data_IF_402817730967
#
_entry.id   IF_402817730967
#
_cell.length_a   1.000
_cell.length_b   1.000
_cell.length_c   1.000
_cell.angle_alpha   90.00
_cell.angle_beta   90.00
_cell.angle_gamma   90.00
#
_symmetry.space_group_name_H-M   'P 1'
#
loop_
_entity.id
_entity.type
_entity.pdbx_description
1 polymer ?
#
# COMPACT_ATOMS: atom_id res chain seq x y z
N UNK A 1 23.51 9.88 -71.91
CA UNK A 1 22.55 10.66 -71.00
C UNK A 1 23.38 10.18 -69.55
N UNK A 2 23.27 11.97 -69.16
CA UNK A 2 24.26 12.07 -68.29
C UNK A 2 24.51 11.15 -67.27
N UNK A 3 25.61 11.05 -65.98
CA UNK A 3 26.75 11.65 -65.77
C UNK A 3 26.18 11.82 -64.18
N UNK A 4 26.66 11.94 -63.29
CA UNK A 4 28.07 12.01 -62.51
C UNK A 4 27.84 11.10 -61.18
N UNK A 5 29.45 10.34 -61.47
CA UNK A 5 29.78 9.99 -60.11
C UNK A 5 30.28 10.89 -59.27
N UNK A 6 30.84 10.18 -57.57
CA UNK A 6 30.80 11.31 -56.38
C UNK A 6 32.45 11.61 -56.05
N UNK A 7 31.91 12.18 -54.90
CA UNK A 7 32.84 11.39 -53.91
C UNK A 7 34.07 12.68 -52.75
N UNK A 8 34.18 13.21 -52.29
CA UNK A 8 35.17 13.67 -51.00
C UNK A 8 35.43 15.24 -50.50
N UNK A 9 34.82 15.29 -49.67
CA UNK A 9 35.69 15.89 -47.95
C UNK A 9 36.98 17.12 -47.87
N UNK A 10 36.30 17.78 -46.59
CA UNK A 10 37.66 18.67 -46.24
C UNK A 10 38.02 19.72 -46.27
N UNK A 11 37.86 20.57 -45.89
CA UNK A 11 38.46 21.59 -44.54
C UNK A 11 39.52 22.18 -44.82
N UNK A 12 40.12 23.98 -44.90
CA UNK A 12 40.93 24.21 -44.78
C UNK A 12 40.40 26.06 -43.89
N UNK A 13 41.02 26.60 -43.01
CA UNK A 13 41.22 27.80 -41.94
C UNK A 13 41.67 28.75 -42.57
N UNK A 14 41.06 29.79 -42.10
CA UNK A 14 41.65 30.85 -41.43
C UNK A 14 42.44 31.99 -42.50
N UNK A 15 42.66 33.06 -41.84
CA UNK A 15 43.33 34.85 -41.87
C UNK A 15 42.49 35.34 -42.91
N UNK A 16 42.83 36.55 -42.77
CA UNK A 16 43.61 37.91 -42.24
C UNK A 16 42.73 39.12 -41.81
N UNK A 17 43.30 39.80 -40.41
CA UNK A 17 43.16 41.25 -39.98
C UNK A 17 42.07 42.24 -40.44
N UNK A 18 41.32 42.68 -39.21
CA UNK A 18 41.79 43.78 -38.35
C UNK A 18 42.22 44.95 -38.68
N UNK A 19 41.31 46.12 -37.89
CA UNK A 19 41.76 47.60 -37.32
C UNK A 19 40.31 47.74 -36.52
N UNK A 20 40.79 48.11 -35.37
CA UNK A 20 40.38 48.72 -33.87
C UNK A 20 39.31 49.80 -33.55
N UNK A 21 38.53 49.55 -32.78
CA UNK A 21 38.64 50.34 -31.08
C UNK A 21 37.41 51.30 -31.38
N UNK A 22 35.77 51.30 -31.06
CA UNK A 22 35.69 52.33 -29.29
C UNK A 22 35.16 51.50 -28.43
N UNK A 23 35.05 51.95 -27.22
CA UNK A 23 34.73 51.37 -26.17
C UNK A 23 33.44 52.15 -26.20
N UNK A 24 32.18 51.52 -25.68
CA UNK A 24 31.17 51.90 -24.89
C UNK A 24 30.57 51.21 -24.13
N UNK A 25 30.08 50.84 -22.43
CA UNK A 25 29.75 50.64 -21.67
C UNK A 25 28.56 50.85 -21.72
N UNK A 26 27.21 49.96 -21.63
CA UNK A 26 26.12 50.49 -21.06
C UNK A 26 25.48 49.20 -20.24
N UNK A 27 25.02 49.16 -19.19
CA UNK A 27 24.96 47.86 -18.42
C UNK A 27 23.50 48.69 -18.12
N UNK A 28 21.98 47.81 -18.93
CA UNK A 28 21.11 48.08 -18.83
C UNK A 28 20.31 46.85 -18.27
N UNK A 29 20.16 46.97 -17.01
CA UNK A 29 19.42 46.04 -16.21
C UNK A 29 18.04 45.79 -16.87
N UNK A 30 17.83 44.43 -17.81
CA UNK A 30 16.13 44.11 -17.96
C UNK A 30 15.29 43.93 -16.74
N UNK A 31 14.75 45.09 -16.53
CA UNK A 31 13.57 44.45 -15.63
C UNK A 31 12.55 43.11 -16.41
N UNK A 32 12.78 42.16 -14.88
CA UNK A 32 12.15 41.03 -15.73
C UNK A 32 10.77 41.26 -15.60
N UNK A 33 10.24 41.80 -16.67
CA UNK A 33 8.36 41.70 -16.71
C UNK A 33 8.11 40.64 -16.56
N UNK A 34 8.32 39.27 -15.28
CA UNK A 34 7.30 38.72 -15.02
C UNK A 34 5.82 38.99 -14.84
N UNK A 35 5.49 39.66 -16.20
CA UNK A 35 3.86 39.92 -16.25
C UNK A 35 3.19 38.46 -15.96
N UNK A 36 3.07 37.40 -14.73
CA UNK A 36 1.97 37.01 -14.60
C UNK A 36 0.46 37.65 -14.40
N UNK A 37 0.38 38.39 -15.84
CA UNK A 37 -0.96 39.39 -15.78
C UNK A 37 -1.67 38.59 -15.53
N UNK A 38 -2.27 38.34 -13.75
CA UNK A 38 -3.87 38.20 -13.72
C UNK A 38 -4.74 39.33 -13.74
N UNK A 39 -5.20 39.62 -15.51
CA UNK A 39 -6.04 40.08 -15.96
C UNK A 39 -7.93 39.33 -15.50
N UNK A 40 -8.46 39.66 -14.22
CA UNK A 40 -9.21 39.16 -14.39
C UNK A 40 -10.63 39.46 -15.33
N UNK A 41 -9.93 40.09 -16.46
CA UNK A 41 -10.84 40.48 -17.64
C UNK A 41 -11.22 39.36 -18.73
N UNK A 42 -10.74 37.72 -18.53
CA UNK A 42 -11.11 37.04 -19.95
C UNK A 42 -11.84 35.65 -19.19
N UNK A 43 -12.16 35.91 -18.50
CA UNK A 43 -13.30 34.88 -18.15
C UNK A 43 -14.24 34.17 -18.79
N UNK A 44 -14.61 33.32 -19.76
CA UNK A 44 -15.36 33.65 -20.89
C UNK A 44 -16.65 32.90 -19.99
N UNK A 45 -18.01 32.89 -21.13
CA UNK A 45 -18.88 32.25 -20.93
C UNK A 45 -19.19 30.93 -20.40
N UNK A 46 -19.88 30.97 -19.07
CA UNK A 46 -19.79 29.21 -19.08
C UNK A 46 -19.06 28.62 -17.85
N UNK A 47 -17.82 29.80 -16.81
CA UNK A 47 -16.73 29.37 -16.16
C UNK A 47 -17.27 30.07 -15.32
N UNK A 48 -16.71 29.70 -14.06
CA UNK A 48 -16.11 30.01 -12.30
C UNK A 48 -14.64 30.14 -12.35
N UNK A 49 -14.19 31.08 -11.35
CA UNK A 49 -13.27 31.31 -10.74
C UNK A 49 -12.64 29.53 -9.79
N UNK A 50 -11.32 29.48 -10.46
CA UNK A 50 -10.73 28.43 -9.32
C UNK A 50 -10.84 28.50 -8.20
N UNK A 51 -10.99 27.87 -7.07
CA UNK A 51 -11.55 27.50 -5.78
C UNK A 51 -9.60 27.43 -5.20
N UNK A 52 -9.06 26.11 -6.08
CA UNK A 52 -7.40 26.56 -5.39
C UNK A 52 -6.46 26.40 -6.58
N UNK A 53 -6.97 27.27 -7.88
CA UNK A 53 -5.69 27.69 -8.40
C UNK A 53 -5.62 29.48 -9.32
N UNK A 54 -4.95 29.78 -9.78
CA UNK A 54 -4.55 31.48 -10.37
C UNK A 54 -5.90 30.88 -11.80
N UNK A 55 -6.66 30.72 -11.84
CA UNK A 55 -7.50 30.82 -13.10
C UNK A 55 -9.02 30.91 -13.37
N UNK A 56 -9.35 30.46 -14.11
CA UNK A 56 -11.01 29.92 -14.38
C UNK A 56 -11.07 28.64 -14.81
N UNK A 57 -12.41 28.02 -14.44
CA UNK A 57 -12.74 26.53 -14.79
C UNK A 57 -14.20 26.85 -15.24
N UNK A 58 -14.75 25.82 -16.23
CA UNK A 58 -15.73 25.59 -16.89
C UNK A 58 -16.50 25.50 -16.15
N UNK A 59 -17.70 25.72 -15.82
CA UNK A 59 -19.42 25.21 -15.35
C UNK A 59 -19.49 24.05 -15.72
N UNK A 60 -20.08 23.04 -15.20
CA UNK A 60 -20.61 22.01 -15.18
C UNK A 60 -21.42 21.59 -16.78
N UNK A 61 -20.57 20.63 -17.63
CA UNK A 61 -21.28 20.59 -18.85
C UNK A 61 -20.82 21.31 -20.20
N UNK A 62 -19.73 22.13 -19.33
CA UNK A 62 -19.15 22.83 -20.55
C UNK A 62 -17.61 22.26 -20.58
N UNK A 63 -16.59 22.55 -21.33
CA UNK A 63 -15.16 21.98 -21.31
C UNK A 63 -14.74 23.13 -22.24
N UNK A 64 -12.94 23.15 -21.79
CA UNK A 64 -12.60 24.22 -22.48
C UNK A 64 -12.53 23.46 -23.47
N UNK A 65 -12.10 24.74 -24.27
CA UNK A 65 -11.95 24.34 -25.72
C UNK A 65 -11.02 25.77 -26.28
N UNK A 66 -9.75 26.25 -27.02
CA UNK A 66 -9.30 27.34 -27.47
C UNK A 66 -9.97 28.16 -26.61
N UNK A 67 -10.10 28.95 -25.32
CA UNK A 67 -10.12 29.76 -24.33
C UNK A 67 -11.37 29.81 -24.10
N UNK A 68 -12.34 28.84 -24.66
CA UNK A 68 -13.97 29.16 -24.46
C UNK A 68 -14.50 27.51 -23.58
N UNK A 69 -15.20 27.93 -23.01
CA UNK A 69 -16.22 26.99 -22.49
C UNK A 69 -16.99 26.62 -23.46
N UNK A 70 -16.83 25.76 -24.23
CA UNK A 70 -18.39 24.97 -25.17
C UNK A 70 -19.16 24.18 -24.32
N UNK A 71 -19.98 24.01 -24.43
CA UNK A 71 -20.96 22.87 -24.06
C UNK A 71 -21.00 21.30 -24.70
N UNK A 72 -20.89 20.77 -23.40
CA UNK A 72 -20.96 19.29 -23.53
C UNK A 72 -22.23 18.96 -24.07
N UNK A 73 -21.69 17.66 -25.19
CA UNK A 73 -23.17 16.79 -25.65
C UNK A 73 -23.26 15.82 -24.40
N UNK A 74 -24.27 15.97 -23.69
CA UNK A 74 -24.74 14.80 -22.52
C UNK A 74 -25.85 14.27 -22.85
N UNK A 75 -25.42 13.19 -23.04
CA UNK A 75 -26.52 11.91 -23.55
C UNK A 75 -27.74 11.73 -22.81
N UNK A 76 -28.89 11.18 -23.60
CA UNK A 76 -29.67 10.94 -22.07
C UNK A 76 -29.21 9.84 -21.07
N UNK A 77 -30.16 10.25 -20.02
CA UNK A 77 -29.60 9.50 -18.81
C UNK A 77 -28.37 10.02 -18.26
N UNK A 78 -28.02 10.86 -18.75
CA UNK A 78 -26.68 11.79 -17.72
C UNK A 78 -27.24 12.98 -17.26
N UNK A 79 -26.10 13.28 -16.27
CA UNK A 79 -25.90 15.15 -15.63
C UNK A 79 -24.53 15.55 -15.90
N UNK A 80 -24.45 16.81 -16.08
CA UNK A 80 -23.13 17.44 -16.31
C UNK A 80 -22.55 17.34 -14.85
N UNK A 81 -21.21 17.26 -14.88
CA UNK A 81 -20.40 17.46 -14.14
C UNK A 81 -18.93 18.17 -14.45
N UNK A 82 -18.23 18.76 -13.48
CA UNK A 82 -16.87 19.62 -13.93
C UNK A 82 -16.03 18.56 -14.93
N UNK A 83 -15.95 19.63 -15.92
CA UNK A 83 -14.88 18.62 -17.13
C UNK A 83 -13.40 18.31 -16.70
N UNK A 84 -13.15 18.78 -15.57
CA UNK A 84 -11.71 17.87 -15.27
C UNK A 84 -12.38 16.50 -14.37
N UNK A 85 -13.07 16.48 -14.32
CA UNK A 85 -13.59 15.20 -14.01
C UNK A 85 -14.29 14.13 -15.29
N UNK A 86 -13.30 13.50 -15.76
CA UNK A 86 -13.71 12.29 -16.88
C UNK A 86 -13.92 13.37 -18.40
N UNK A 87 -15.09 12.99 -19.02
CA UNK A 87 -15.71 13.55 -20.37
C UNK A 87 -16.43 14.86 -19.78
N UNK A 88 -16.70 15.32 -18.84
CA UNK A 88 -17.81 16.53 -17.91
C UNK A 88 -19.30 15.70 -18.35
N UNK A 89 -19.39 14.27 -18.48
CA UNK A 89 -20.85 14.18 -17.52
C UNK A 89 -20.57 12.82 -16.92
N UNK A 90 -21.57 12.70 -15.79
CA UNK A 90 -21.37 11.00 -15.10
C UNK A 90 -23.19 10.79 -15.93
N UNK A 91 -23.36 9.38 -15.88
CA UNK A 91 -24.66 8.54 -16.12
C UNK A 91 -25.35 8.56 -14.58
N UNK A 92 -26.75 8.49 -14.62
CA UNK A 92 -27.66 9.29 -13.38
C UNK A 92 -27.41 7.36 -13.12
N UNK A 93 -28.15 7.76 -11.66
CA UNK A 93 -27.93 6.36 -10.87
C UNK A 93 -28.63 5.37 -11.65
N UNK A 94 -28.70 4.17 -11.80
CA UNK A 94 -28.89 3.08 -12.21
C UNK A 94 -28.68 2.58 -14.15
N UNK A 95 -27.64 3.90 -14.16
CA UNK A 95 -27.29 3.66 -15.66
C UNK A 95 -25.38 3.49 -15.47
N UNK A 96 -24.90 2.76 -16.66
CA UNK A 96 -23.60 3.01 -16.82
C UNK A 96 -23.20 3.45 -18.01
N UNK A 97 -22.03 4.05 -18.52
CA UNK A 97 -21.35 4.58 -19.30
C UNK A 97 -20.89 3.12 -20.16
N UNK A 98 -21.61 3.17 -21.57
CA UNK A 98 -21.42 2.09 -23.07
C UNK A 98 -21.46 3.21 -23.81
N UNK A 99 -20.08 3.12 -24.48
CA UNK A 99 -19.33 3.48 -25.80
C UNK A 99 -20.06 5.14 -25.83
N UNK A 100 -20.16 6.32 -24.75
CA UNK A 100 -21.18 7.33 -24.31
C UNK A 100 -22.55 7.61 -24.55
N UNK A 101 -22.92 6.30 -24.23
CA UNK A 101 -24.11 6.39 -24.16
C UNK A 101 -24.04 6.34 -22.48
N UNK A 102 -24.98 6.17 -21.97
CA UNK A 102 -25.63 5.78 -20.74
C UNK A 102 -26.93 4.87 -20.74
N UNK A 103 -26.37 3.71 -20.74
CA UNK A 103 -27.29 2.70 -20.77
C UNK A 103 -27.67 1.83 -19.77
N UNK A 104 -29.31 1.93 -19.28
CA UNK A 104 -29.16 1.18 -18.12
C UNK A 104 -29.19 -0.40 -17.51
N UNK A 105 -28.66 0.03 -16.36
CA UNK A 105 -27.73 -1.42 -16.12
C UNK A 105 -28.66 -2.62 -15.69
N UNK A 106 -28.62 -3.61 -16.53
CA UNK A 106 -29.17 -4.54 -16.26
C UNK A 106 -29.63 -5.56 -14.73
N UNK A 107 -29.83 -5.70 -14.26
CA UNK A 107 -30.09 -5.89 -12.45
C UNK A 107 -30.76 -7.15 -12.44
N UNK A 108 -30.12 -8.33 -12.61
CA UNK A 108 -30.79 -10.13 -12.62
C UNK A 108 -30.89 -10.28 -11.31
N UNK A 109 -32.40 -11.39 -11.36
CA UNK A 109 -32.87 -11.74 -10.02
C UNK A 109 -31.61 -11.96 -9.11
N UNK A 110 -32.10 -11.63 -8.15
CA UNK A 110 -31.52 -11.13 -6.51
C UNK A 110 -30.16 -10.44 -6.58
N UNK A 111 -30.20 -9.71 -7.74
CA UNK A 111 -29.34 -8.78 -7.64
C UNK A 111 -29.99 -7.06 -7.19
N UNK A 112 -29.31 -6.16 -7.02
CA UNK A 112 -28.95 -4.83 -6.64
C UNK A 112 -28.42 -3.75 -6.87
N UNK A 113 -28.62 -2.78 -7.71
CA UNK A 113 -27.51 -1.93 -8.13
C UNK A 113 -27.02 -1.09 -6.69
N UNK A 114 -25.60 -0.84 -6.69
CA UNK A 114 -24.35 -1.20 -6.02
C UNK A 114 -24.26 0.68 -5.81
N UNK A 115 -23.64 1.09 -4.46
CA UNK A 115 -23.70 2.72 -3.71
C UNK A 115 -23.52 3.63 -5.16
N UNK A 116 -22.57 3.11 -5.91
CA UNK A 116 -22.19 4.01 -7.26
C UNK A 116 -23.78 4.35 -8.40
N UNK A 117 -24.68 3.09 -8.35
CA UNK A 117 -25.66 2.83 -9.31
C UNK A 117 -25.51 2.67 -10.72
N UNK A 118 -23.70 2.33 -10.98
CA UNK A 118 -22.96 1.96 -12.54
C UNK A 118 -23.05 0.49 -12.34
N UNK A 119 -23.18 -0.27 -11.29
CA UNK A 119 -23.26 -1.76 -11.37
C UNK A 119 -24.15 -2.18 -10.40
N UNK A 120 -23.90 -3.58 -10.28
CA UNK A 120 -25.06 -4.71 -9.44
C UNK A 120 -24.19 -5.44 -8.76
N UNK A 121 -24.95 -5.44 -7.89
CA UNK A 121 -24.14 -7.01 -6.25
C UNK A 121 -25.39 -8.00 -6.32
N UNK A 122 -25.54 -8.79 -5.66
CA UNK A 122 -26.16 -10.07 -5.29
C UNK A 122 -26.56 -9.66 -3.76
N UNK A 123 -27.89 -9.60 -3.59
CA UNK A 123 -28.79 -9.92 -2.16
C UNK A 123 -28.08 -10.80 -1.38
N UNK A 124 -27.97 -10.31 -0.06
CA UNK A 124 -27.42 -11.39 1.14
C UNK A 124 -28.14 -12.55 0.77
N UNK A 125 -27.15 -13.45 0.81
CA UNK A 125 -27.25 -15.28 0.35
C UNK A 125 -27.21 -15.81 -1.09
N UNK A 126 -26.69 -14.51 -2.03
CA UNK A 126 -25.96 -14.79 -3.10
C UNK A 126 -25.09 -14.42 -3.98
N UNK A 127 -24.37 -15.05 -4.44
CA UNK A 127 -23.26 -14.91 -5.33
C UNK A 127 -23.06 -14.28 -6.63
N UNK A 128 -22.28 -13.55 -7.33
CA UNK A 128 -22.01 -13.69 -8.53
C UNK A 128 -21.12 -14.89 -9.24
N UNK A 129 -22.41 -15.05 -10.22
CA UNK A 129 -21.45 -16.26 -10.81
C UNK A 129 -21.87 -15.62 -12.18
N UNK A 130 -20.88 -15.70 -13.75
CA UNK A 130 -21.08 -15.11 -14.85
C UNK A 130 -21.96 -13.25 -14.88
N UNK A 131 -23.00 -13.50 -14.93
CA UNK A 131 -23.76 -12.54 -15.40
C UNK A 131 -25.26 -12.87 -13.97
N UNK A 132 -24.92 -13.80 -13.54
CA UNK A 132 -26.53 -13.78 -12.33
C UNK A 132 -26.04 -14.03 -11.20
N UNK A 133 -27.13 -13.93 -9.93
CA UNK A 133 -26.88 -14.04 -8.44
C UNK A 133 -27.34 -15.10 -8.62
N UNK A 134 -26.55 -16.16 -7.67
CA UNK A 134 -27.12 -17.36 -7.36
C UNK A 134 -26.66 -17.88 -5.95
N UNK A 135 -27.49 -18.60 -5.71
CA UNK A 135 -27.88 -18.93 -4.29
C UNK A 135 -26.23 -19.43 -3.90
N UNK A 136 -26.02 -19.22 -2.50
CA UNK A 136 -24.88 -19.09 -1.65
C UNK A 136 -25.36 -21.04 -1.21
N UNK A 137 -25.01 -21.91 -1.46
CA UNK A 137 -24.67 -23.35 -0.32
C UNK A 137 -23.85 -23.12 0.40
N UNK A 138 -24.51 -22.59 2.03
CA UNK A 138 -23.58 -22.54 3.44
C UNK A 138 -23.34 -24.21 3.38
N UNK A 139 -22.60 -24.46 3.79
CA UNK A 139 -22.19 -25.71 4.16
C UNK A 139 -22.64 -26.19 5.68
N UNK A 140 -22.86 -27.31 6.29
CA UNK A 140 -22.50 -27.22 7.62
C UNK A 140 -21.10 -27.21 8.10
N UNK A 141 -21.48 -26.09 9.46
CA UNK A 141 -20.62 -25.69 10.47
C UNK A 141 -20.11 -24.17 9.64
N UNK A 142 -20.80 -23.98 8.26
CA UNK A 142 -20.45 -22.68 7.54
C UNK A 142 -21.57 -21.68 8.00
N UNK A 143 -21.00 -20.14 7.67
CA UNK A 143 -22.28 -19.58 7.92
C UNK A 143 -22.14 -18.15 6.96
N UNK A 144 -23.23 -17.62 6.03
CA UNK A 144 -23.01 -16.31 4.95
C UNK A 144 -22.07 -15.32 5.36
N UNK A 145 -21.74 -14.97 4.57
CA UNK A 145 -20.99 -14.02 4.57
C UNK A 145 -21.43 -13.01 3.71
N UNK A 146 -21.03 -10.95 3.83
CA UNK A 146 -21.45 -10.27 2.84
C UNK A 146 -20.81 -10.11 1.87
N UNK A 147 -19.99 -10.90 1.50
CA UNK A 147 -18.80 -11.01 0.26
C UNK A 147 -19.82 -11.51 -1.17
N UNK A 148 -19.71 -10.83 -1.97
CA UNK A 148 -21.08 -11.13 -3.08
C UNK A 148 -19.57 -11.47 -4.27
N UNK A 149 -18.47 -11.25 -4.36
CA UNK A 149 -17.30 -12.00 -4.79
C UNK A 149 -16.37 -13.30 -4.31
N UNK A 150 -16.86 -13.70 -3.89
CA UNK A 150 -16.15 -14.74 -3.06
C UNK A 150 -17.13 -16.04 -3.24
N UNK A 151 -16.76 -17.40 -2.16
CA UNK A 151 -17.83 -18.53 -1.67
C UNK A 151 -19.10 -18.04 -1.35
N UNK A 152 -18.92 -16.69 -0.52
CA UNK A 152 -20.11 -16.24 0.04
C UNK A 152 -20.33 -16.86 1.18
N UNK A 153 -19.83 -17.66 2.17
CA UNK A 153 -19.62 -18.12 3.31
C UNK A 153 -18.33 -18.15 3.90
N UNK A 154 -18.41 -18.46 5.21
CA UNK A 154 -17.37 -18.60 6.00
C UNK A 154 -17.32 -19.74 6.84
N UNK A 155 -16.20 -20.31 7.32
CA UNK A 155 -16.31 -21.26 8.62
C UNK A 155 -16.65 -21.21 9.92
N UNK A 156 -17.74 -20.95 10.69
CA UNK A 156 -17.44 -21.16 12.13
C UNK A 156 -16.53 -21.15 12.42
N UNK A 157 -15.95 -20.56 14.17
CA UNK A 157 -14.95 -20.82 14.91
C UNK A 157 -14.71 -22.53 15.20
N UNK A 158 -13.45 -22.57 14.74
CA UNK A 158 -13.01 -24.10 15.34
C UNK A 158 -13.09 -25.07 13.83
N UNK A 159 -13.78 -24.64 12.50
CA UNK A 159 -13.35 -25.22 11.17
C UNK A 159 -12.94 -24.03 10.27
N UNK A 160 -12.13 -25.41 9.34
CA UNK A 160 -11.73 -24.17 8.14
C UNK A 160 -11.81 -24.57 6.57
N UNK A 161 -12.11 -24.14 5.87
CA UNK A 161 -12.37 -24.23 4.21
C UNK A 161 -11.66 -25.35 3.66
N UNK A 162 -12.51 -26.39 3.41
CA UNK A 162 -11.50 -27.35 2.97
C UNK A 162 -12.49 -28.22 1.36
N UNK A 163 -12.00 -27.41 0.18
CA UNK A 163 -12.87 -27.54 -1.19
C UNK A 163 -14.45 -26.34 -0.59
N UNK A 164 -15.82 -27.35 -0.79
CA UNK A 164 -16.88 -26.57 -0.50
C UNK A 164 -17.30 -27.10 0.89
N UNK A 165 -17.00 -27.29 1.78
CA UNK A 165 -16.87 -27.83 3.40
C UNK A 165 -16.18 -27.35 4.39
N UNK A 166 -16.57 -26.99 5.61
CA UNK A 166 -16.28 -26.63 6.75
C UNK A 166 -15.64 -28.10 7.55
N UNK A 167 -14.08 -28.25 7.45
CA UNK A 167 -14.13 -29.05 8.60
C UNK A 167 -13.54 -28.24 9.81
N UNK A 168 -13.34 -29.55 10.95
CA UNK A 168 -13.30 -29.23 11.71
C UNK A 168 -11.70 -29.03 12.19
N UNK A 169 -10.65 -27.56 12.64
CA UNK A 169 -9.60 -27.83 12.84
C UNK A 169 -9.04 -28.48 14.18
N UNK A 170 -8.09 -30.03 14.04
CA UNK A 170 -8.09 -30.98 14.45
C UNK A 170 -6.84 -29.95 15.22
N UNK A 171 -7.17 -29.54 16.78
CA UNK A 171 -6.26 -29.29 17.66
C UNK A 171 -5.94 -30.13 18.34
N UNK A 172 -4.08 -30.13 18.38
CA UNK A 172 -3.35 -31.07 19.07
C UNK A 172 -3.58 -30.98 20.96
N UNK A 173 -3.01 -31.50 21.32
CA UNK A 173 -2.70 -31.69 23.12
C UNK A 173 -1.81 -30.61 22.89
N UNK A 174 -2.03 -29.32 23.96
CA UNK A 174 -1.53 -28.57 25.08
C UNK A 174 -1.27 -26.87 23.55
N UNK A 175 -2.67 -27.16 22.75
CA UNK A 175 -2.95 -26.25 22.03
C UNK A 175 -4.17 -25.57 21.96
N UNK A 176 -4.51 -24.44 21.87
CA UNK A 176 -5.80 -23.70 21.76
C UNK A 176 -6.48 -23.45 20.34
N UNK A 177 -7.29 -22.78 19.71
CA UNK A 177 -7.73 -22.45 18.91
C UNK A 177 -7.21 -21.17 18.51
N UNK A 178 -6.52 -20.63 17.16
CA UNK A 178 -6.20 -19.31 17.26
C UNK A 178 -7.18 -18.66 16.35
N UNK A 179 -7.58 -17.51 16.56
CA UNK A 179 -8.19 -16.63 15.97
C UNK A 179 -7.81 -16.18 14.27
N UNK A 180 -6.53 -15.93 14.66
CA UNK A 180 -6.09 -15.95 12.67
C UNK A 180 -6.38 -16.51 11.65
N UNK A 181 -6.65 -15.83 10.60
CA UNK A 181 -7.70 -16.37 9.10
C UNK A 181 -6.69 -17.30 8.38
N UNK A 182 -4.87 -17.41 8.73
CA UNK A 182 -4.14 -17.67 8.47
C UNK A 182 -3.57 -18.74 9.10
N UNK A 183 -2.76 -19.58 8.88
CA UNK A 183 -1.84 -20.69 9.45
C UNK A 183 -2.58 -22.34 10.06
N UNK A 184 -2.13 -22.48 11.06
CA UNK A 184 -2.36 -23.79 11.29
C UNK A 184 -4.29 -24.06 11.97
N UNK A 185 -4.60 -22.54 12.20
CA UNK A 185 -5.91 -22.46 13.13
C UNK A 185 -5.87 -22.65 14.52
N UNK A 186 -4.60 -22.71 14.95
CA UNK A 186 -4.02 -23.20 16.17
C UNK A 186 -3.03 -22.99 16.91
N UNK A 187 -2.64 -22.44 18.06
CA UNK A 187 -1.92 -22.13 19.05
C UNK A 187 -0.84 -22.95 20.05
N UNK A 188 0.24 -23.29 20.26
CA UNK A 188 0.40 -24.15 21.19
C UNK A 188 -0.04 -23.02 22.81
N UNK A 189 -0.83 -23.59 24.25
CA UNK A 189 -0.54 -23.82 25.24
C UNK A 189 1.02 -22.82 25.67
N UNK A 190 1.01 -21.39 26.51
CA UNK A 190 2.12 -21.47 27.20
C UNK A 190 2.80 -22.34 27.34
N UNK A 191 4.23 -22.87 27.24
CA UNK A 191 5.19 -23.55 27.75
C UNK A 191 5.38 -24.44 26.92
N UNK A 192 5.00 -24.53 25.50
CA UNK A 192 4.84 -25.41 24.40
C UNK A 192 5.06 -24.74 23.23
N UNK A 193 5.82 -25.20 22.39
CA UNK A 193 6.27 -24.53 20.86
C UNK A 193 6.04 -25.66 19.89
N UNK A 194 5.36 -25.26 18.55
CA UNK A 194 4.82 -25.96 17.81
C UNK A 194 5.74 -26.74 16.77
N UNK A 195 5.52 -27.60 16.39
CA UNK A 195 6.59 -28.42 15.64
C UNK A 195 5.72 -28.60 14.18
N UNK A 196 5.26 -28.14 13.94
CA UNK A 196 3.90 -27.84 12.60
C UNK A 196 2.66 -28.60 12.87
N UNK A 197 2.88 -29.61 13.41
CA UNK A 197 1.51 -30.96 13.77
C UNK A 197 1.44 -30.81 15.32
N UNK A 198 2.20 -30.69 16.19
CA UNK A 198 1.92 -30.98 17.96
C UNK A 198 2.85 -29.91 18.73
N UNK A 199 2.50 -29.26 19.79
CA UNK A 199 2.79 -28.82 20.51
C UNK A 199 3.55 -29.66 21.88
N UNK A 200 4.58 -29.53 21.38
CA UNK A 200 5.91 -30.04 22.24
C UNK A 200 6.18 -28.60 23.53
N UNK A 201 6.43 -29.61 24.46
CA UNK A 201 6.79 -28.70 25.95
C UNK A 201 8.64 -28.36 25.83
N UNK A 202 8.31 -27.08 25.95
CA UNK A 202 9.14 -26.00 25.97
C UNK A 202 10.20 -27.04 27.35
N UNK A 203 11.54 -26.97 27.52
CA UNK A 203 12.64 -27.79 28.11
C UNK A 203 13.18 -26.62 28.85
N UNK A 204 12.78 -25.78 29.99
CA UNK A 204 13.67 -24.85 30.60
C UNK A 204 14.71 -25.19 31.13
N UNK A 205 16.38 -24.75 31.21
CA UNK A 205 17.44 -24.97 31.59
C UNK A 205 17.20 -24.70 32.95
N UNK A 206 18.16 -25.00 34.12
CA UNK A 206 18.26 -24.70 35.45
C UNK A 206 19.02 -22.90 35.34
N UNK A 207 18.08 -22.00 35.97
CA UNK A 207 18.05 -20.71 35.88
C UNK A 207 17.51 -20.07 34.45
N UNK A 208 17.12 -20.85 34.21
CA UNK A 208 15.74 -20.56 32.68
C UNK A 208 14.60 -19.99 33.63
N UNK A 209 14.20 -19.47 32.66
CA UNK A 209 12.47 -19.07 32.87
C UNK A 209 11.54 -18.96 31.30
N UNK A 210 10.49 -19.24 31.52
CA UNK A 210 9.51 -18.88 29.80
C UNK A 210 9.52 -18.00 29.35
N UNK A 211 9.94 -17.80 28.27
CA UNK A 211 9.68 -16.49 27.43
C UNK A 211 9.08 -16.58 26.68
N UNK A 212 7.95 -15.27 26.03
CA UNK A 212 7.03 -16.18 25.13
C UNK A 212 7.49 -14.71 23.27
N UNK A 213 8.61 -14.27 23.46
CA UNK A 213 9.14 -13.18 22.73
C UNK A 213 9.18 -14.41 21.46
N UNK A 214 8.40 -14.35 20.26
CA UNK A 214 8.00 -15.02 19.15
C UNK A 214 9.18 -15.84 18.20
N UNK A 215 10.19 -14.81 18.77
CA UNK A 215 11.66 -15.40 17.80
C UNK A 215 12.46 -15.94 18.99
N UNK A 216 12.73 -16.87 19.15
CA UNK A 216 13.70 -17.24 20.28
C UNK A 216 13.54 -19.19 20.83
N UNK A 217 14.12 -19.00 21.94
CA UNK A 217 13.75 -21.24 22.61
C UNK A 217 12.92 -21.07 23.14
N UNK A 218 12.22 -19.85 23.12
CA UNK A 218 10.65 -20.26 24.37
C UNK A 218 11.08 -19.97 25.85
N UNK A 219 12.12 -20.08 26.35
CA UNK A 219 12.64 -19.24 27.33
C UNK A 219 13.59 -18.32 27.05
N UNK A 220 14.24 -17.31 28.62
CA UNK A 220 15.67 -16.52 28.58
C UNK A 220 16.24 -17.31 30.00
N UNK A 221 17.06 -16.94 30.21
CA UNK A 221 18.60 -16.85 31.45
C UNK A 221 17.56 -15.96 32.18
N UNK A 222 17.89 -16.31 33.75
CA UNK A 222 17.55 -15.23 34.87
C UNK A 222 18.44 -14.44 34.88
N UNK A 223 18.59 -13.39 35.49
CA UNK A 223 19.91 -12.07 35.31
C UNK A 223 20.73 -12.27 36.06
N UNK A 224 21.78 -12.63 35.77
CA UNK A 224 23.20 -13.10 35.79
C UNK A 224 23.68 -14.37 35.40
N UNK A 225 23.00 -14.88 34.42
CA UNK A 225 22.87 -16.18 33.79
C UNK A 225 23.04 -15.71 32.17
N UNK A 226 24.14 -16.47 31.44
CA UNK A 226 24.02 -16.20 29.64
C UNK A 226 23.68 -17.44 29.02
N UNK A 227 22.64 -17.41 27.87
CA UNK A 227 22.25 -18.64 27.40
C UNK A 227 23.19 -19.56 26.53
N UNK A 228 23.71 -20.47 26.79
CA UNK A 228 24.79 -21.09 25.63
C UNK A 228 23.99 -22.53 25.59
N UNK A 229 24.46 -22.74 23.89
CA UNK A 229 22.97 -23.89 23.47
C UNK A 229 21.89 -24.61 24.27
N UNK A 230 21.68 -24.87 24.90
CA UNK A 230 20.49 -25.46 26.04
C UNK A 230 20.50 -24.75 27.35
N UNK A 231 21.69 -24.24 27.72
CA UNK A 231 21.75 -24.33 29.25
C UNK A 231 22.17 -22.66 29.53
N UNK A 232 21.54 -22.41 30.68
CA UNK A 232 22.21 -21.17 31.20
C UNK A 232 22.88 -20.82 32.23
N UNK A 233 24.63 -20.60 32.14
CA UNK A 233 25.17 -20.58 32.01
C UNK A 233 25.93 -19.30 33.26
N UNK A 234 26.16 -19.19 34.37
CA UNK A 234 26.60 -18.39 35.55
C UNK A 234 27.36 -17.13 34.63
N UNK A 235 27.04 -15.95 34.46
CA UNK A 235 28.28 -14.85 34.05
C UNK A 235 29.29 -14.64 34.63
N UNK A 236 30.53 -15.30 34.26
CA UNK A 236 31.72 -14.83 35.02
C UNK A 236 32.55 -13.51 35.16
N UNK A 237 31.86 -13.06 36.46
CA UNK A 237 32.44 -11.63 36.08
C UNK A 237 33.60 -11.36 37.12
N UNK A 238 34.74 -10.57 36.44
CA UNK A 238 36.12 -10.01 37.23
C UNK A 238 36.08 -9.55 38.24
N UNK A 239 36.88 -9.14 38.78
CA UNK A 239 37.21 -8.29 39.73
C UNK A 239 36.43 -6.66 39.48
N UNK A 240 35.83 -5.70 39.80
CA UNK A 240 35.60 -4.28 39.13
C UNK A 240 34.65 -4.27 38.19
N UNK A 241 33.87 -5.35 38.37
CA UNK A 241 32.62 -5.67 36.90
C UNK A 241 31.14 -5.66 37.94
N UNK A 242 30.29 -5.02 37.01
CA UNK A 242 28.59 -5.42 37.35
C UNK A 242 27.73 -5.79 35.91
N UNK A 243 26.84 -6.57 36.45
CA UNK A 243 25.89 -7.13 35.07
C UNK A 243 25.43 -5.84 34.19
N UNK A 244 25.80 -5.87 33.07
CA UNK A 244 25.18 -5.09 31.94
C UNK A 244 23.44 -4.76 32.09
N UNK A 245 23.08 -4.23 31.54
CA UNK A 245 21.54 -3.66 31.42
C UNK A 245 20.79 -4.90 31.04
N UNK A 246 21.18 -5.80 29.93
CA UNK A 246 20.60 -6.95 29.72
C UNK A 246 20.70 -8.01 30.99
N UNK A 247 21.26 -7.68 31.26
CA UNK A 247 21.61 -9.06 32.77
C UNK A 247 22.52 -10.14 32.34
N UNK A 248 22.89 -10.34 30.67
CA UNK A 248 23.48 -11.51 30.10
C UNK A 248 25.00 -11.16 29.84
N UNK A 249 25.49 -10.20 30.54
CA UNK A 249 26.91 -10.09 30.66
C UNK A 249 27.61 -9.20 31.25
N UNK A 250 28.10 -8.22 31.08
CA UNK A 250 28.98 -7.35 32.72
C UNK A 250 29.94 -6.41 31.69
N UNK A 251 29.77 -4.85 32.56
CA UNK A 251 30.34 -4.24 31.94
C UNK A 251 31.67 -3.74 33.36
N UNK A 252 32.49 -3.22 33.04
CA UNK A 252 33.71 -2.59 33.92
C UNK A 252 32.53 -1.48 35.28
N UNK A 253 33.08 -1.53 36.51
CA UNK A 253 32.55 -0.41 36.88
C UNK A 253 33.79 1.00 36.70
N UNK A 254 33.15 2.45 36.62
CA UNK A 254 34.10 3.43 36.46
C UNK A 254 34.93 3.15 37.52
N UNK A 255 36.08 3.81 37.16
CA UNK A 255 36.97 4.18 35.75
C UNK A 255 37.50 3.46 35.09
N UNK A 256 36.65 1.79 35.47
CA UNK A 256 38.14 0.61 34.75
C UNK A 256 36.96 0.52 32.85
N UNK A 257 38.52 -0.18 32.45
CA UNK A 257 38.08 -0.10 31.35
C UNK A 257 38.03 -2.16 30.54
N UNK A 258 37.80 -2.14 30.29
CA UNK A 258 37.54 -3.72 29.74
C UNK A 258 38.45 -4.29 29.07
N UNK A 259 39.35 -5.27 29.21
CA UNK A 259 40.69 -5.84 28.16
C UNK A 259 40.61 -7.37 28.48
N UNK A 260 39.74 -8.10 27.51
CA UNK A 260 39.68 -9.25 27.45
C UNK A 260 38.19 -9.30 28.68
N UNK A 261 38.85 -10.76 29.79
CA UNK A 261 37.65 -11.27 30.56
C UNK A 261 38.21 -10.46 31.74
N UNK A 262 38.90 -9.03 31.93
CA UNK A 262 38.92 -8.13 32.82
C UNK A 262 38.98 -6.81 32.54
N UNK A 263 38.71 -5.92 34.01
CA UNK A 263 38.41 -4.90 34.08
C UNK A 263 39.66 -4.35 34.60
N UNK A 264 40.28 -3.30 33.75
CA UNK A 264 41.85 -2.60 34.10
C UNK A 264 41.74 -0.91 34.50
N UNK A 265 42.32 -0.68 35.41
CA UNK A 265 42.44 0.85 35.49
C UNK A 265 42.72 1.42 34.27
N UNK A 266 41.96 2.63 33.39
CA UNK A 266 42.75 3.32 32.43
C UNK A 266 43.27 4.44 32.76
#
# INVERSE_FOLDING_TARGET
MTSTKPAHELTWNNFIIEFSFIVLIALIIFPATAQSGTNPARMPMNAHISEYGSGWECDAGFREEREACIAIKIPDNAYAIPSQYSRGWACKWGYEDDDGACIAVKVPENGYLNSFGDRWDCNRGFRIKERNCIAVKVPLNGYLTSSTYDTGWACNRGYQAVGEACQAIPIPKNAYLDETSYGSGWKCERGYRSDGKSCKLINIPAHGFLDDSRDGLGWACERGFQATDKTCNRVQMPADAHLDYSGSNWECNRPFKKKGDKCVRS
#
